data_IF_505171101629
#
_entry.id   IF_505171101629
#
_cell.length_a   1.000
_cell.length_b   1.000
_cell.length_c   1.000
_cell.angle_alpha   90.00
_cell.angle_beta   90.00
_cell.angle_gamma   90.00
#
_symmetry.space_group_name_H-M   'P 1'
#
loop_
_entity.id
_entity.type
_entity.pdbx_description
1 polymer ?
#
# COMPACT_ATOMS: atom_id res chain seq x y z
N UNK A 1 -0.64 8.22 -14.73
CA UNK A 1 1.02 8.42 -13.77
C UNK A 1 0.76 6.60 -13.28
N UNK A 2 1.99 5.84 -13.23
CA UNK A 2 1.69 4.24 -12.80
C UNK A 2 1.73 4.49 -11.16
N UNK A 3 0.82 3.77 -10.89
CA UNK A 3 1.02 3.59 -9.48
C UNK A 3 2.21 3.12 -8.32
N UNK A 4 3.35 3.32 -8.49
CA UNK A 4 4.47 3.42 -7.87
C UNK A 4 4.02 2.85 -6.50
N UNK A 5 2.97 3.59 -5.85
CA UNK A 5 2.82 3.69 -4.24
C UNK A 5 2.15 2.00 -3.80
N UNK A 6 1.28 1.59 -5.06
CA UNK A 6 0.58 0.59 -4.89
C UNK A 6 1.21 -0.53 -5.32
N UNK A 7 2.09 -0.49 -6.32
CA UNK A 7 3.23 -1.50 -6.64
C UNK A 7 4.47 -1.91 -5.29
N UNK A 8 4.88 -0.67 -4.74
CA UNK A 8 5.51 -0.95 -3.82
C UNK A 8 4.72 -1.48 -2.21
N UNK A 9 4.12 -1.13 -1.97
CA UNK A 9 2.99 -2.04 -0.87
C UNK A 9 2.46 -3.35 -1.52
N UNK A 10 2.17 -3.19 -2.74
CA UNK A 10 2.24 -4.80 -3.24
C UNK A 10 3.48 -5.46 -3.09
N UNK A 11 4.82 -5.07 -3.34
CA UNK A 11 5.77 -6.09 -3.02
C UNK A 11 6.41 -5.79 -1.56
N UNK A 12 5.97 -4.97 -0.57
CA UNK A 12 6.69 -5.19 0.31
C UNK A 12 5.54 -5.63 1.20
N UNK A 13 4.49 -6.22 1.09
CA UNK A 13 3.19 -7.08 1.48
C UNK A 13 4.10 -8.56 0.78
N UNK A 14 3.83 -8.62 -0.34
CA UNK A 14 4.37 -9.84 -0.68
C UNK A 14 5.95 -10.43 -0.23
N UNK A 15 6.51 -9.71 -0.09
CA UNK A 15 8.10 -10.08 0.95
C UNK A 15 7.34 -10.56 1.84
N UNK A 16 7.39 -9.05 3.01
CA UNK A 16 6.56 -9.81 4.19
C UNK A 16 6.82 -11.29 4.57
N UNK A 17 5.40 -11.56 3.27
CA UNK A 17 5.19 -12.79 3.67
C UNK A 17 5.52 -13.71 3.26
N UNK A 18 6.71 -13.83 2.06
CA UNK A 18 7.59 -14.40 2.01
C UNK A 18 9.10 -14.80 2.75
N UNK A 19 9.15 -13.38 3.72
CA UNK A 19 10.18 -13.54 4.69
C UNK A 19 9.84 -14.60 5.75
N UNK A 20 8.54 -13.98 5.85
CA UNK A 20 8.09 -14.65 7.14
C UNK A 20 7.86 -15.92 7.06
N UNK A 21 7.28 -16.81 6.21
CA UNK A 21 7.89 -18.28 5.59
C UNK A 21 8.88 -18.49 5.94
N UNK A 22 9.73 -17.67 4.80
CA UNK A 22 11.16 -18.21 4.69
C UNK A 22 12.06 -17.55 6.42
N UNK A 23 11.75 -17.15 6.79
CA UNK A 23 12.36 -16.58 8.31
C UNK A 23 11.68 -17.99 9.29
N UNK A 24 10.25 -18.71 9.26
CA UNK A 24 9.83 -19.65 9.72
C UNK A 24 10.81 -21.04 9.53
N UNK A 25 11.25 -21.09 7.95
CA UNK A 25 11.49 -22.06 7.97
C UNK A 25 13.44 -22.17 7.48
N UNK A 26 13.75 -20.94 8.51
CA UNK A 26 15.37 -21.12 8.33
C UNK A 26 15.65 -20.08 9.92
N UNK A 27 15.73 -20.74 11.33
CA UNK A 27 15.81 -20.42 12.22
C UNK A 27 17.09 -19.59 12.70
N UNK A 28 18.02 -19.89 12.13
CA UNK A 28 19.80 -19.29 12.93
C UNK A 28 19.60 -18.19 13.20
N UNK A 29 20.23 -17.51 14.13
CA UNK A 29 21.22 -15.89 14.72
C UNK A 29 22.45 -15.95 14.55
N UNK A 30 22.56 -14.38 14.14
CA UNK A 30 23.55 -14.06 13.47
C UNK A 30 25.11 -13.68 13.36
N UNK A 31 25.44 -14.30 14.41
CA UNK A 31 27.26 -14.68 14.78
C UNK A 31 27.48 -15.98 13.93
N UNK A 32 27.56 -17.03 14.76
CA UNK A 32 27.49 -18.32 14.12
C UNK A 32 27.09 -18.21 12.21
N UNK A 33 25.84 -17.75 12.12
CA UNK A 33 24.96 -17.94 10.89
C UNK A 33 26.25 -16.88 9.58
N UNK A 34 27.09 -16.18 10.30
CA UNK A 34 28.11 -14.86 9.45
C UNK A 34 29.07 -15.93 8.85
N UNK A 35 29.77 -16.48 10.00
CA UNK A 35 30.73 -17.38 9.87
C UNK A 35 30.60 -18.32 8.83
N UNK A 36 29.63 -19.13 9.61
CA UNK A 36 29.22 -20.72 8.66
C UNK A 36 28.99 -20.19 7.03
N UNK A 37 27.85 -19.02 6.80
CA UNK A 37 27.05 -18.31 5.44
C UNK A 37 28.79 -18.48 4.65
N UNK A 38 29.78 -17.74 5.06
CA UNK A 38 30.66 -17.53 4.56
C UNK A 38 31.49 -18.51 4.36
N UNK A 39 31.63 -19.59 5.27
CA UNK A 39 32.33 -21.26 4.64
C UNK A 39 31.45 -22.00 3.70
N UNK A 40 30.28 -21.74 4.17
CA UNK A 40 28.45 -23.09 3.87
C UNK A 40 28.93 -22.11 2.28
N UNK A 41 28.73 -20.57 2.00
CA UNK A 41 28.26 -19.89 0.61
C UNK A 41 29.49 -20.85 -0.36
N UNK A 42 30.77 -20.95 0.06
CA UNK A 42 32.25 -21.44 -0.70
C UNK A 42 31.73 -22.55 -1.25
N UNK A 43 31.68 -23.76 -0.07
CA UNK A 43 31.48 -24.82 -0.58
C UNK A 43 30.64 -25.56 -0.83
N UNK A 44 29.14 -24.53 -0.69
CA UNK A 44 27.74 -24.66 -1.69
C UNK A 44 27.85 -24.08 -2.95
N UNK A 45 28.78 -23.22 -2.90
CA UNK A 45 28.68 -22.54 -4.43
C UNK A 45 29.50 -23.70 -5.51
N UNK A 46 30.91 -24.65 -5.02
CA UNK A 46 31.31 -25.23 -5.61
C UNK A 46 30.72 -26.73 -5.52
N UNK A 47 29.83 -26.88 -4.93
CA UNK A 47 29.09 -28.40 -4.81
C UNK A 47 27.70 -28.05 -5.16
N UNK A 48 27.23 -26.53 -5.39
CA UNK A 48 26.08 -26.55 -6.49
C UNK A 48 26.33 -26.26 -8.16
N UNK A 49 27.45 -26.02 -8.45
CA UNK A 49 28.17 -25.89 -9.92
C UNK A 49 27.85 -26.87 -10.38
N UNK A 50 28.73 -28.19 -9.61
CA UNK A 50 28.38 -29.33 -10.19
C UNK A 50 27.27 -30.07 -9.58
N UNK A 51 26.25 -29.85 -8.64
CA UNK A 51 25.29 -30.97 -9.00
C UNK A 51 24.36 -29.98 -9.91
N UNK A 52 24.48 -28.83 -10.06
CA UNK A 52 23.10 -28.01 -11.25
C UNK A 52 23.91 -28.44 -12.21
N UNK A 53 24.86 -28.53 -13.26
CA UNK A 53 24.78 -29.04 -14.54
C UNK A 53 24.57 -29.95 -14.45
N UNK A 54 24.23 -30.70 -13.72
CA UNK A 54 23.70 -32.60 -13.52
C UNK A 54 22.09 -32.63 -13.14
N UNK A 55 21.72 -31.52 -12.26
CA UNK A 55 20.11 -31.62 -11.99
C UNK A 55 19.01 -30.57 -12.83
N UNK A 56 20.40 -29.37 -13.26
CA UNK A 56 19.66 -28.49 -14.21
C UNK A 56 18.72 -28.87 -15.10
N UNK A 57 19.24 -30.37 -15.81
CA UNK A 57 18.30 -30.73 -16.95
C UNK A 57 16.61 -31.34 -16.12
N UNK A 58 16.77 -31.81 -15.43
CA UNK A 58 15.50 -32.54 -14.63
C UNK A 58 15.04 -31.06 -13.54
N UNK A 59 15.63 -30.30 -13.20
CA UNK A 59 14.86 -29.25 -12.88
C UNK A 59 14.25 -28.00 -13.94
N UNK A 60 15.49 -28.12 -15.12
CA UNK A 60 14.26 -27.21 -16.25
C UNK A 60 13.46 -27.67 -16.68
N UNK A 61 13.10 -28.86 -16.44
CA UNK A 61 11.77 -29.35 -17.46
C UNK A 61 10.67 -29.34 -16.13
N UNK A 62 11.12 -29.50 -14.58
CA UNK A 62 9.93 -29.30 -14.08
C UNK A 62 10.04 -27.44 -13.81
N UNK A 63 10.45 -26.91 -13.85
CA UNK A 63 10.07 -25.31 -13.96
C UNK A 63 9.47 -24.83 -14.98
N UNK A 64 10.28 -25.64 -16.78
CA UNK A 64 8.85 -25.31 -17.32
C UNK A 64 8.26 -25.90 -17.40
N UNK A 65 6.94 -27.19 -16.89
CA UNK A 65 6.17 -27.54 -16.11
C UNK A 65 5.87 -26.95 -15.51
N UNK A 66 5.88 -26.47 -14.38
CA UNK A 66 5.22 -25.03 -13.58
C UNK A 66 5.16 -23.99 -14.79
N UNK A 67 5.95 -23.67 -15.21
CA UNK A 67 5.71 -22.61 -16.04
C UNK A 67 4.57 -22.07 -16.93
N UNK A 68 4.21 -23.76 -17.39
CA UNK A 68 3.14 -24.28 -18.11
C UNK A 68 2.25 -24.16 -17.65
N UNK A 69 2.04 -24.77 -16.39
CA UNK A 69 0.85 -25.46 -15.43
C UNK A 69 0.14 -23.64 -14.95
N UNK A 70 0.99 -22.59 -14.53
CA UNK A 70 1.11 -21.43 -14.26
C UNK A 70 0.37 -20.62 -15.17
N UNK A 71 1.10 -20.68 -16.40
CA UNK A 71 0.45 -19.58 -17.64
C UNK A 71 -0.54 -20.15 -17.64
N UNK A 72 -1.32 -21.24 -18.31
CA UNK A 72 -2.59 -21.74 -18.00
C UNK A 72 -3.73 -21.54 -17.11
N UNK A 73 -3.06 -21.90 -15.79
CA UNK A 73 -4.03 -20.93 -14.91
C UNK A 73 -4.08 -19.53 -14.89
N UNK A 74 -2.81 -18.69 -15.30
CA UNK A 74 -3.28 -17.07 -15.14
C UNK A 74 -4.25 -16.59 -16.11
N UNK A 75 -3.51 -17.16 -17.65
CA UNK A 75 -4.95 -17.19 -18.51
C UNK A 75 -6.38 -17.58 -18.03
N UNK A 76 -6.66 -19.03 -17.70
CA UNK A 76 -7.94 -18.91 -17.09
C UNK A 76 -8.41 -17.97 -16.02
N UNK A 77 -7.39 -17.38 -14.96
CA UNK A 77 -7.55 -16.60 -14.20
C UNK A 77 -7.99 -15.00 -14.61
N UNK A 78 -7.29 -14.50 -15.81
CA UNK A 78 -7.17 -13.23 -16.13
C UNK A 78 -8.48 -12.87 -17.49
N UNK A 79 -8.78 -14.25 -17.77
CA UNK A 79 -9.79 -14.73 -18.86
C UNK A 79 -11.50 -14.47 -17.96
N UNK A 80 -11.16 -14.95 -16.41
CA UNK A 80 -12.47 -14.91 -15.67
C UNK A 80 -12.93 -13.23 -15.08
N UNK A 81 -11.09 -13.14 -14.19
CA UNK A 81 -11.20 -11.49 -13.78
C UNK A 81 -11.32 -10.33 -14.90
N UNK A 82 -11.14 -10.58 -16.18
CA UNK A 82 -11.72 -9.83 -17.44
C UNK A 82 -13.01 -9.50 -17.31
N UNK A 83 -13.88 -10.93 -17.51
CA UNK A 83 -15.40 -10.86 -17.14
C UNK A 83 -15.57 -10.65 -15.95
N UNK A 84 -14.99 -10.42 -14.98
CA UNK A 84 -15.74 -9.93 -13.89
C UNK A 84 -15.20 -8.67 -13.90
N UNK A 85 -14.39 -8.01 -14.41
CA UNK A 85 -13.78 -6.61 -14.47
C UNK A 85 -15.40 -5.87 -15.25
N UNK A 86 -15.56 -6.08 -16.00
CA UNK A 86 -16.72 -5.35 -16.50
C UNK A 86 -17.44 -5.06 -15.80
N UNK A 87 -17.87 -5.89 -15.06
CA UNK A 87 -19.47 -6.38 -13.66
C UNK A 87 -19.04 -4.95 -12.29
N UNK A 88 -17.75 -5.28 -12.20
CA UNK A 88 -16.74 -4.69 -11.14
C UNK A 88 -17.28 -3.57 -11.70
N UNK A 89 -16.49 -2.72 -12.92
CA UNK A 89 -16.74 -1.49 -13.58
C UNK A 89 -18.24 -0.72 -12.89
N UNK A 90 -18.65 -1.63 -13.65
CA UNK A 90 -20.41 -0.98 -13.79
C UNK A 90 -21.03 -0.65 -12.32
N UNK A 91 -20.24 -1.44 -11.46
CA UNK A 91 -21.21 -1.56 -10.05
C UNK A 91 -19.91 -0.50 -9.27
N UNK A 92 -18.79 -0.07 -9.57
CA UNK A 92 -18.05 1.12 -8.92
C UNK A 92 -18.66 2.27 -9.51
N UNK A 93 -18.78 2.34 -10.65
CA UNK A 93 -19.61 3.71 -11.82
C UNK A 93 -21.19 3.75 -10.53
N UNK A 94 -21.98 2.83 -10.60
CA UNK A 94 -23.15 3.45 -10.01
C UNK A 94 -22.92 3.64 -8.27
N UNK A 95 -21.94 2.97 -7.75
CA UNK A 95 -21.43 2.99 -5.82
C UNK A 95 -20.83 4.66 -5.99
N UNK A 96 -20.09 4.70 -7.43
CA UNK A 96 -19.35 6.72 -7.39
C UNK A 96 -20.22 7.62 -7.32
N UNK A 97 -21.26 7.43 -8.19
CA UNK A 97 -22.76 8.10 -8.73
C UNK A 97 -23.61 8.41 -7.32
N UNK A 98 -23.87 7.20 -6.61
CA UNK A 98 -24.02 7.12 -5.60
C UNK A 98 -23.57 8.12 -4.21
N UNK A 99 -22.19 7.92 -4.04
CA UNK A 99 -21.23 8.43 -3.72
C UNK A 99 -21.11 10.27 -3.57
N UNK A 100 -21.19 10.13 -4.88
CA UNK A 100 -21.27 11.61 -5.29
C UNK A 100 -22.25 12.64 -5.21
N UNK A 101 -23.54 12.15 -5.11
CA UNK A 101 -25.11 12.14 -4.73
C UNK A 101 -25.09 12.33 -3.28
N UNK A 102 -25.00 11.52 -2.68
CA UNK A 102 -24.43 11.71 -1.09
C UNK A 102 -23.67 12.97 -0.42
N UNK A 103 -22.70 12.67 -1.01
CA UNK A 103 -21.72 14.37 -0.98
C UNK A 103 -22.11 15.20 -1.77
N UNK A 104 -23.10 15.74 -2.35
CA UNK A 104 -23.40 16.91 -2.81
C UNK A 104 -24.61 16.85 -2.25
N UNK A 105 -25.38 15.82 -1.72
CA UNK A 105 -26.62 16.20 -0.50
C UNK A 105 -25.95 16.78 0.59
N UNK A 106 -25.25 16.44 1.28
CA UNK A 106 -23.79 16.76 2.12
C UNK A 106 -23.86 18.69 2.02
N UNK A 107 -23.25 18.64 0.62
CA UNK A 107 -22.65 19.95 0.65
C UNK A 107 -23.75 20.92 0.36
N UNK A 108 -24.78 20.59 -0.51
CA UNK A 108 -26.30 21.17 -0.68
C UNK A 108 -27.28 21.38 0.99
N UNK A 109 -26.67 20.34 1.66
CA UNK A 109 -27.54 20.81 3.26
C UNK A 109 -26.82 21.72 4.06
N UNK A 110 -25.20 21.75 3.56
CA UNK A 110 -24.33 22.06 4.32
C UNK A 110 -24.78 24.11 3.82
N UNK A 111 -25.29 24.16 2.25
CA UNK A 111 -25.01 25.58 1.94
C UNK A 111 -26.80 26.16 2.22
N UNK A 112 -27.66 24.67 2.70
CA UNK A 112 -29.12 25.34 2.66
C UNK A 112 -28.98 25.31 4.25
N UNK A 113 -28.46 24.94 5.16
CA UNK A 113 -28.33 25.67 6.66
C UNK A 113 -27.63 26.55 6.74
N UNK A 114 -27.41 27.40 5.99
CA UNK A 114 -26.81 29.06 6.21
C UNK A 114 -28.14 29.99 6.27
N UNK A 115 -29.60 29.45 6.27
CA UNK A 115 -31.11 30.52 6.35
C UNK A 115 -31.70 30.18 7.15
N UNK A 116 -31.68 31.46 8.08
CA UNK A 116 -33.14 31.39 8.60
C UNK A 116 -33.28 30.90 10.18
N UNK A 117 -33.17 31.09 11.39
CA UNK A 117 -34.07 31.36 12.47
C UNK A 117 -32.73 32.31 13.38
N UNK A 118 -33.24 32.86 13.46
CA UNK A 118 -33.90 33.68 14.89
C UNK A 118 -32.55 34.51 15.98
N UNK A 119 -32.70 35.92 16.09
CA UNK A 119 -32.74 36.32 17.48
C UNK A 119 -32.40 37.75 17.19
N UNK A 120 -34.11 38.20 17.18
CA UNK A 120 -34.01 39.73 17.37
C UNK A 120 -33.83 39.99 18.64
N UNK A 121 -33.06 40.58 19.16
CA UNK A 121 -32.73 41.86 20.77
C UNK A 121 -31.84 43.04 20.83
N UNK A 122 -32.69 43.95 20.64
CA UNK A 122 -31.77 45.08 20.72
C UNK A 122 -31.56 45.39 21.79
N UNK A 123 -30.45 46.20 21.84
CA UNK A 123 -29.57 46.92 22.75
C UNK A 123 -28.66 45.90 23.23
N UNK A 124 -27.15 46.83 23.54
CA UNK A 124 -26.73 47.71 23.87
C UNK A 124 -25.35 48.02 23.78
N UNK A 125 -24.76 48.77 22.88
CA UNK A 125 -23.60 49.74 23.09
C UNK A 125 -22.32 49.04 23.07
N UNK A 126 -21.01 48.89 22.43
CA UNK A 126 -19.77 50.11 22.37
C UNK A 126 -18.90 48.93 22.26
N UNK A 127 -18.08 49.18 20.98
CA UNK A 127 -17.28 49.24 20.83
C UNK A 127 -16.41 50.80 20.96
N UNK A 128 -15.11 50.65 22.01
CA UNK A 128 -14.14 51.69 21.63
C UNK A 128 -12.83 51.00 21.18
N UNK A 129 -12.38 50.84 19.91
CA UNK A 129 -11.52 51.92 19.79
C UNK A 129 -10.24 51.24 20.71
N UNK A 130 -9.17 50.72 20.20
CA UNK A 130 -8.06 50.99 19.29
C UNK A 130 -6.59 51.27 19.86
N UNK A 131 -5.63 51.29 19.40
CA UNK A 131 -4.08 51.04 19.62
C UNK A 131 -4.09 50.24 21.15
N UNK A 132 -2.71 49.98 21.26
CA UNK A 132 -1.22 50.22 20.31
C UNK A 132 -0.30 49.23 21.52
N UNK A 133 1.08 49.20 20.64
CA UNK A 133 2.25 48.81 21.34
C UNK A 133 2.79 47.94 22.10
N UNK A 134 3.34 46.90 21.92
CA UNK A 134 4.40 46.17 22.05
C UNK A 134 5.20 46.40 23.38
N UNK A 135 6.08 45.88 23.88
CA UNK A 135 7.04 44.91 23.41
C UNK A 135 7.68 43.67 23.56
N UNK A 136 8.43 42.97 22.40
CA UNK A 136 9.10 41.58 22.75
C UNK A 136 9.72 41.52 24.17
N UNK A 137 10.03 40.21 24.49
CA UNK A 137 10.92 39.37 24.87
C UNK A 137 11.19 38.21 24.64
N UNK A 138 11.96 37.91 23.32
CA UNK A 138 13.68 37.41 23.16
C UNK A 138 13.47 36.56 24.09
N UNK A 139 13.43 35.17 23.97
CA UNK A 139 14.42 33.42 24.83
C UNK A 139 14.97 32.93 23.75
N UNK A 140 16.00 33.62 23.62
CA UNK A 140 17.31 32.41 23.09
C UNK A 140 18.24 32.74 23.83
N UNK A 141 18.89 31.25 23.82
CA UNK A 141 19.96 31.01 24.81
C UNK A 141 20.22 30.34 26.03
N UNK A 142 19.84 29.17 26.06
CA UNK A 142 21.20 28.27 27.14
C UNK A 142 20.91 26.78 26.97
#
# INVERSE_FOLDING_TARGET
>A
MANTGTTFLALLTGAAIGAGLGMLYAPESGEDTRRKLSENARRTQDNLNKQYRETSSNLSQKAKKAKMDFETRLEDTLASASFKADEIIDGLESKLEELRRQNARFQKSGEKSGGDSSSDKKEKVTTPSNQAINPSTDNSIA
#
